data_IF_970399281406
#
_entry.id   IF_970399281406
#
_cell.length_a   1.000
_cell.length_b   1.000
_cell.length_c   1.000
_cell.angle_alpha   90.00
_cell.angle_beta   90.00
_cell.angle_gamma   90.00
#
_symmetry.space_group_name_H-M   'P 1'
#
loop_
_entity.id
_entity.type
_entity.pdbx_description
1 polymer ?
#
# COMPACT_ATOMS: atom_id res chain seq x y z
N UNK A 1 -5.10 3.71 -25.40
CA UNK A 1 -3.96 3.64 -24.82
C UNK A 1 -4.10 4.14 -23.21
N UNK A 2 -4.94 4.65 -22.45
CA UNK A 2 -5.51 5.47 -20.69
C UNK A 2 -5.70 4.00 -20.72
N UNK A 3 -6.12 2.97 -20.49
CA UNK A 3 -7.03 1.86 -20.06
C UNK A 3 -5.42 1.18 -20.06
N UNK A 4 -4.67 0.98 -21.34
CA UNK A 4 -3.33 -0.07 -21.29
C UNK A 4 -2.64 0.75 -19.97
N UNK A 5 -2.24 2.08 -20.09
CA UNK A 5 -1.67 2.68 -18.76
C UNK A 5 -1.90 2.45 -17.31
N UNK A 6 -3.23 2.50 -17.52
CA UNK A 6 -4.34 2.31 -16.09
C UNK A 6 -4.11 0.94 -15.55
N UNK A 7 -4.13 0.07 -16.49
CA UNK A 7 -3.52 -1.38 -16.59
C UNK A 7 -2.13 -1.28 -15.60
N UNK A 8 -1.01 -0.99 -16.52
CA UNK A 8 -0.31 -0.85 -16.20
C UNK A 8 0.27 -0.61 -14.76
N UNK A 9 0.16 0.63 -14.38
CA UNK A 9 -0.05 1.26 -12.79
C UNK A 9 -0.45 0.38 -12.50
N UNK A 10 -1.82 -0.14 -12.30
CA UNK A 10 -2.45 -0.46 -11.47
C UNK A 10 -1.99 -2.22 -10.90
N UNK A 11 -1.21 -2.64 -11.81
CA UNK A 11 -0.86 -3.93 -11.65
C UNK A 11 0.55 -3.97 -10.58
N UNK A 12 1.83 -2.57 -11.35
CA UNK A 12 2.82 -3.30 -10.97
C UNK A 12 2.92 -2.39 -9.36
N UNK A 13 2.01 -1.31 -9.41
CA UNK A 13 1.65 -0.54 -7.81
C UNK A 13 0.50 -1.57 -6.62
N UNK A 14 -0.40 -1.88 -7.57
CA UNK A 14 -1.21 -2.93 -6.70
C UNK A 14 -0.03 -4.40 -5.95
N UNK A 15 0.40 -4.91 -7.12
CA UNK A 15 0.84 -6.07 -6.34
C UNK A 15 2.11 -5.99 -5.67
N UNK A 16 2.65 -4.61 -5.78
CA UNK A 16 4.29 -4.93 -4.92
C UNK A 16 3.18 -4.18 -3.69
N UNK A 17 2.24 -2.97 -3.60
CA UNK A 17 1.16 -3.35 -2.02
C UNK A 17 1.35 -4.45 -1.86
N UNK A 18 0.23 -5.10 -2.26
CA UNK A 18 0.04 -6.52 -1.89
C UNK A 18 1.10 -7.42 -1.34
N UNK A 19 2.73 -7.39 -2.33
CA UNK A 19 3.86 -8.28 -1.43
C UNK A 19 4.34 -7.37 -0.45
N UNK A 20 3.98 -6.17 -0.11
CA UNK A 20 4.46 -5.89 1.23
C UNK A 20 3.49 -6.12 2.25
N UNK A 21 2.32 -6.71 2.06
CA UNK A 21 1.37 -7.15 2.91
C UNK A 21 1.54 -8.74 3.09
N UNK A 22 1.86 -9.57 2.38
CA UNK A 22 2.08 -10.41 2.79
C UNK A 22 3.66 -11.05 3.76
N UNK A 23 4.15 -9.85 3.14
CA UNK A 23 6.02 -9.57 3.93
C UNK A 23 5.17 -9.48 5.36
N UNK A 24 4.83 -8.65 5.98
CA UNK A 24 3.88 -8.41 7.23
C UNK A 24 3.44 -9.55 7.68
N UNK A 25 2.42 -10.43 7.05
CA UNK A 25 1.60 -11.14 7.82
C UNK A 25 2.36 -12.52 7.55
N UNK A 26 2.50 -12.83 6.54
CA UNK A 26 3.30 -13.95 6.20
C UNK A 26 5.02 -14.65 6.37
N UNK A 27 5.59 -13.36 6.03
CA UNK A 27 6.76 -13.54 5.69
C UNK A 27 7.15 -13.92 4.55
N UNK A 28 6.30 -13.59 3.67
CA UNK A 28 6.77 -14.14 2.04
C UNK A 28 7.84 -12.74 1.57
N UNK A 29 8.53 -12.91 0.39
CA UNK A 29 9.19 -12.45 -0.38
C UNK A 29 10.88 -11.49 0.71
N UNK A 30 11.39 -12.09 1.57
CA UNK A 30 12.40 -11.77 2.37
C UNK A 30 11.36 -10.77 4.03
N UNK A 31 9.88 -10.99 4.33
CA UNK A 31 9.74 -10.43 5.45
C UNK A 31 9.54 -11.02 6.76
N UNK A 32 8.91 -10.40 7.73
CA UNK A 32 9.33 -10.99 8.58
C UNK A 32 8.49 -11.57 9.90
N UNK A 33 6.99 -11.72 8.81
CA UNK A 33 5.60 -12.29 9.21
C UNK A 33 5.33 -11.28 10.37
N UNK A 34 4.14 -11.85 10.82
CA UNK A 34 3.38 -11.19 12.13
C UNK A 34 4.44 -10.65 13.42
N UNK A 35 5.10 -12.09 13.77
CA UNK A 35 5.86 -11.76 15.13
C UNK A 35 7.35 -10.71 15.14
N UNK A 36 7.76 -10.92 13.63
CA UNK A 36 9.36 -9.97 13.91
C UNK A 36 8.26 -8.72 13.21
N UNK A 37 7.63 -8.49 12.14
CA UNK A 37 6.97 -7.15 12.19
C UNK A 37 6.12 -6.60 13.18
N UNK A 38 5.36 -7.03 14.13
CA UNK A 38 5.15 -6.66 15.45
C UNK A 38 6.07 -6.27 16.32
N UNK A 39 7.29 -7.23 16.50
CA UNK A 39 8.35 -6.22 17.56
C UNK A 39 8.83 -5.39 16.84
N UNK A 40 8.97 -5.07 15.58
CA UNK A 40 9.64 -3.75 15.10
C UNK A 40 8.48 -2.80 14.99
N UNK A 41 7.08 -2.69 15.27
CA UNK A 41 6.14 -1.87 15.26
C UNK A 41 6.08 -1.37 17.08
N UNK A 42 6.60 -2.18 18.03
CA UNK A 42 6.47 -1.89 19.33
C UNK A 42 7.66 -1.26 19.44
N UNK A 43 8.98 -1.55 18.52
CA UNK A 43 10.36 -0.37 18.55
C UNK A 43 10.19 0.84 18.81
N UNK A 44 9.00 0.88 17.55
CA UNK A 44 8.92 2.47 17.22
C UNK A 44 7.91 3.28 18.20
N UNK A 45 7.05 2.83 19.14
CA UNK A 45 6.14 2.64 19.70
C UNK A 45 4.47 2.78 19.63
N UNK A 46 4.46 1.71 18.30
CA UNK A 46 3.20 1.10 17.96
C UNK A 46 2.74 -0.44 18.82
N UNK A 47 1.79 -0.40 19.59
CA UNK A 47 1.24 -1.02 20.45
C UNK A 47 -0.32 -1.49 20.85
N UNK A 48 -0.35 -2.92 20.57
CA UNK A 48 -0.09 -3.85 20.67
C UNK A 48 0.94 -4.32 18.92
N UNK A 49 2.28 -4.45 18.98
CA UNK A 49 2.79 -4.89 17.72
C UNK A 49 1.82 -5.91 16.36
N UNK A 50 1.49 -7.05 17.42
CA UNK A 50 0.88 -7.92 16.34
C UNK A 50 -0.31 -7.57 15.68
N UNK A 51 -1.42 -6.53 16.67
CA UNK A 51 -2.47 -6.16 15.96
C UNK A 51 -1.93 -5.53 14.96
N UNK A 52 -1.11 -4.45 15.21
CA UNK A 52 -0.64 -2.89 14.35
C UNK A 52 0.08 -3.96 13.10
N UNK A 53 0.60 -5.02 12.87
CA UNK A 53 1.46 -5.41 11.73
C UNK A 53 0.31 -6.16 11.14
N UNK A 54 -0.56 -7.01 12.06
CA UNK A 54 -1.73 -7.99 11.18
C UNK A 54 -2.64 -6.53 10.22
N UNK A 55 -3.78 -5.43 11.05
CA UNK A 55 -3.88 -4.31 10.59
C UNK A 55 -3.20 -3.66 9.42
N UNK A 56 -2.09 -3.41 9.02
CA UNK A 56 -0.83 -3.26 8.38
C UNK A 56 -1.05 -3.88 6.91
N UNK A 57 -0.74 -5.16 7.44
CA UNK A 57 -0.39 -6.29 6.48
C UNK A 57 -1.84 -6.27 5.83
N UNK A 58 -3.11 -6.72 6.44
CA UNK A 58 -3.98 -6.68 5.79
C UNK A 58 -4.93 -5.37 5.25
N UNK A 59 -4.05 -4.43 5.60
CA UNK A 59 -4.85 -3.20 4.89
C UNK A 59 -3.93 -3.48 3.41
N UNK A 60 -2.71 -3.41 3.52
CA UNK A 60 -1.52 -3.61 2.32
C UNK A 60 -2.27 -4.44 1.30
N UNK A 61 -2.09 -5.76 2.04
CA UNK A 61 -2.62 -6.57 0.96
C UNK A 61 -3.76 -6.70 0.08
N UNK A 62 -5.36 -6.56 0.85
CA UNK A 62 -6.70 -5.97 0.38
C UNK A 62 -6.09 -4.85 -0.69
N UNK A 63 -5.51 -3.99 -0.10
CA UNK A 63 -5.93 -2.55 -0.72
C UNK A 63 -5.13 -2.56 -2.63
N UNK A 64 -3.88 -3.26 -1.78
CA UNK A 64 -2.45 -3.81 -3.54
C UNK A 64 -3.89 -4.49 -4.35
N UNK A 65 -4.65 -5.82 -3.40
CA UNK A 65 -5.12 -6.36 -4.62
C UNK A 65 -6.71 -5.85 -5.69
N UNK A 66 -7.63 -4.95 -4.86
CA UNK A 66 -8.19 -4.36 -4.94
C UNK A 66 -8.02 -3.09 -5.85
N UNK A 67 -6.76 -2.58 -5.69
CA UNK A 67 -5.94 -1.35 -6.72
C UNK A 67 -5.47 -2.36 -8.05
N UNK A 68 -5.28 -3.32 -7.50
CA UNK A 68 -4.16 -4.57 -8.92
C UNK A 68 -5.77 -4.71 -10.34
N UNK A 69 -6.61 -5.05 -9.13
CA UNK A 69 -7.63 -5.47 -10.15
C UNK A 69 -8.70 -4.79 -10.37
N UNK A 70 -8.61 -3.64 -10.07
CA UNK A 70 -9.20 -2.38 -10.54
C UNK A 70 -10.52 -2.38 -10.19
N UNK A 71 -10.92 -2.74 -8.65
CA UNK A 71 -12.27 -3.12 -8.42
C UNK A 71 -12.51 -2.24 -6.78
N UNK A 72 -13.46 -1.86 -6.27
CA UNK A 72 -13.64 -1.00 -5.03
C UNK A 72 -12.51 0.01 -5.11
N UNK A 73 -12.12 0.91 -6.35
CA UNK A 73 -11.30 1.37 -6.27
C UNK A 73 -10.80 2.34 -5.40
N UNK A 74 -11.93 3.07 -4.60
CA UNK A 74 -12.03 4.36 -3.78
C UNK A 74 -11.68 3.72 -2.32
N UNK A 75 -12.13 2.61 -2.13
CA UNK A 75 -11.84 1.46 -1.16
C UNK A 75 -10.49 1.09 -1.20
N UNK A 76 -9.80 0.97 -2.13
CA UNK A 76 -8.52 0.26 -2.33
C UNK A 76 -7.49 1.65 -1.95
N UNK A 77 -7.57 2.86 -2.64
CA UNK A 77 -6.96 3.80 -2.60
C UNK A 77 -7.07 4.55 -0.97
N UNK A 78 -8.30 4.65 -0.54
CA UNK A 78 -8.28 5.05 1.12
C UNK A 78 -7.22 4.13 1.65
N UNK A 79 -7.43 2.50 1.95
CA UNK A 79 -6.46 1.80 2.28
C UNK A 79 -4.59 2.59 2.01
N UNK A 80 -4.66 2.07 0.73
CA UNK A 80 -2.98 2.82 0.33
C UNK A 80 -2.80 3.82 1.30
N UNK A 81 -3.75 4.96 1.09
CA UNK A 81 -3.45 6.39 1.35
C UNK A 81 -2.88 6.30 2.67
N UNK A 82 -4.08 5.81 3.43
CA UNK A 82 -3.93 5.76 5.00
C UNK A 82 -2.61 4.64 5.18
N UNK A 83 -2.75 3.70 5.24
CA UNK A 83 -0.93 2.80 5.13
C UNK A 83 -0.22 3.98 5.31
N UNK A 84 0.05 4.51 3.85
CA UNK A 84 1.28 5.68 3.19
C UNK A 84 1.45 6.71 4.27
N UNK A 85 0.33 7.28 5.31
CA UNK A 85 0.19 8.47 5.75
C UNK A 85 0.70 7.75 7.31
N UNK A 86 0.41 7.35 7.77
CA UNK A 86 0.99 6.21 8.82
C UNK A 86 2.35 5.95 8.95
N UNK A 87 2.97 5.53 7.85
CA UNK A 87 4.54 5.29 7.42
C UNK A 87 5.07 6.76 7.66
N UNK A 88 4.42 7.78 7.00
CA UNK A 88 4.74 9.15 6.93
C UNK A 88 5.23 9.72 8.42
N UNK A 89 4.09 9.70 9.06
CA UNK A 89 3.77 9.94 10.53
C UNK A 89 4.64 9.35 11.69
N UNK A 90 4.94 8.07 11.84
CA UNK A 90 5.83 6.96 12.37
C UNK A 90 7.00 6.68 11.71
N UNK A 91 7.50 6.82 10.85
CA UNK A 91 8.66 6.07 10.54
C UNK A 91 9.40 7.59 9.63
N UNK A 92 9.27 8.17 7.96
CA UNK A 92 9.96 8.71 7.23
C UNK A 92 9.40 10.10 7.97
N UNK A 93 8.60 10.85 8.58
CA UNK A 93 8.38 12.05 8.26
C UNK A 93 9.89 12.75 9.43
N UNK A 94 10.15 12.27 9.95
CA UNK A 94 11.20 12.47 10.99
C UNK A 94 12.39 12.97 10.04
N UNK A 95 12.52 12.15 9.17
CA UNK A 95 14.14 12.47 8.10
C UNK A 95 13.70 13.37 7.18
N UNK A 96 12.83 13.77 6.81
CA UNK A 96 12.20 14.90 6.02
C UNK A 96 12.14 14.38 4.34
N UNK A 97 11.95 14.88 3.26
CA UNK A 97 11.62 14.66 2.08
C UNK A 97 12.19 13.45 1.27
N UNK A 98 13.74 13.61 1.06
CA UNK A 98 14.29 12.76 0.17
C UNK A 98 14.65 11.24 0.66
N UNK A 99 14.27 10.13 -0.36
CA UNK A 99 14.24 8.85 -0.28
C UNK A 99 15.64 8.83 0.12
N UNK A 100 16.78 9.47 -0.36
CA UNK A 100 18.44 8.77 0.03
C UNK A 100 17.88 9.01 1.32
N UNK A 101 17.62 9.56 2.13
CA UNK A 101 17.91 9.67 3.50
C UNK A 101 16.55 9.20 4.02
N UNK A 102 16.14 8.20 3.63
CA UNK A 102 14.79 7.61 4.45
C UNK A 102 13.85 8.56 4.63
N UNK A 103 13.73 9.34 3.97
CA UNK A 103 12.48 10.37 4.17
C UNK A 103 11.04 9.76 3.40
N UNK A 104 10.08 11.25 3.24
CA UNK A 104 8.94 10.64 2.75
C UNK A 104 8.57 10.32 1.11
N UNK A 105 9.69 10.84 0.56
CA UNK A 105 9.52 11.13 -0.70
C UNK A 105 8.38 10.01 -1.75
N UNK A 106 9.11 8.50 -1.45
CA UNK A 106 8.51 7.62 -2.16
C UNK A 106 6.84 7.33 -1.29
N UNK A 107 6.92 7.28 -0.28
CA UNK A 107 5.14 7.27 0.68
C UNK A 107 4.33 8.37 -0.38
N UNK A 108 4.92 9.88 -0.37
CA UNK A 108 4.03 10.72 -1.21
C UNK A 108 4.06 10.41 -2.61
N UNK A 109 4.84 9.97 -3.69
CA UNK A 109 4.63 10.03 -5.02
C UNK A 109 3.59 8.52 -4.80
N UNK A 110 3.58 7.35 -3.93
CA UNK A 110 2.41 6.56 -3.73
C UNK A 110 1.49 7.14 -3.64
N UNK A 111 1.12 8.03 -2.65
CA UNK A 111 -0.03 8.36 -2.50
C UNK A 111 -0.80 9.57 -3.65
N UNK A 112 -0.03 10.26 -3.99
CA UNK A 112 -0.41 11.01 -5.64
C UNK A 112 -0.57 9.79 -6.36
N UNK A 113 -0.02 9.14 -6.72
CA UNK A 113 0.08 8.18 -7.78
C UNK A 113 -2.07 7.39 -7.79
N UNK A 114 -1.72 6.95 -6.07
CA UNK A 114 -3.39 6.14 -6.25
C UNK A 114 -4.42 6.99 -6.04
N UNK A 115 -4.20 8.11 -5.39
CA UNK A 115 -5.31 9.13 -5.65
C UNK A 115 -5.38 9.58 -7.11
N UNK A 116 -4.77 9.78 -8.05
CA UNK A 116 -4.85 10.05 -9.91
C UNK A 116 -5.82 9.12 -10.03
N UNK A 117 -5.10 7.92 -9.78
CA UNK A 117 -5.96 6.70 -10.80
C UNK A 117 -7.15 6.34 -10.20
N UNK A 118 -7.33 7.02 -9.02
CA UNK A 118 -8.81 7.04 -8.24
C UNK A 118 -9.57 8.41 -8.61
N UNK A 119 -8.89 9.40 -9.27
CA UNK A 119 -9.77 10.37 -9.82
C UNK A 119 -10.32 10.24 -11.03
N UNK A 120 -9.56 8.90 -11.99
CA UNK A 120 -9.57 8.57 -13.73
C UNK A 120 -10.25 7.44 -13.67
N UNK A 121 -10.54 6.48 -12.65
CA UNK A 121 -11.01 5.98 -13.14
C UNK A 121 -9.96 4.56 -12.99
N UNK A 122 -10.41 3.18 -13.03
CA UNK A 122 -9.62 2.39 -13.24
C UNK A 122 -9.67 1.95 -14.82
N UNK A 123 -10.50 2.14 -15.62
CA UNK A 123 -10.32 1.87 -16.95
C UNK A 123 -10.65 0.60 -17.17
N UNK A 124 -11.03 -0.09 -18.79
CA UNK A 124 -12.08 -0.52 -19.34
C UNK A 124 -11.22 -2.10 -18.53
N UNK A 125 -9.61 -2.21 -18.31
CA UNK A 125 -9.25 -3.55 -18.41
C UNK A 125 -9.15 -3.57 -17.34
N UNK A 126 -10.12 -3.93 -16.45
CA UNK A 126 -10.38 -3.88 -14.81
C UNK A 126 -11.60 -5.26 -14.49
N UNK A 127 -11.25 -5.55 -13.36
CA UNK A 127 -12.39 -6.14 -12.86
C UNK A 127 -13.88 -5.15 -12.86
N UNK A 128 -14.02 -3.86 -12.39
CA UNK A 128 -14.79 -3.45 -11.94
C UNK A 128 -15.64 -3.60 -13.71
N UNK A 129 -15.16 -2.98 -14.56
CA UNK A 129 -15.69 -3.43 -16.21
C UNK A 129 -16.15 -4.21 -16.55
N UNK A 130 -15.72 -5.52 -15.51
CA UNK A 130 -16.21 -7.19 -16.01
C UNK A 130 -17.40 -7.20 -15.39
N UNK A 131 -17.58 -6.22 -14.43
CA UNK A 131 -19.06 -6.59 -13.18
C UNK A 131 -19.76 -5.66 -12.93
N UNK A 132 -19.95 -4.05 -13.77
CA UNK A 132 -20.27 -3.27 -13.94
C UNK A 132 -20.82 -3.22 -15.13
#
# INVERSE_FOLDING_TARGET
MMDTGLLIIRLIIGLTFAAHGTQKLFGWFGGHGIAGTGGWHESIGMKPGKAVAITAGLAELIGGLLFAGGVFLWIAVILIIGSMLVAIVKVHGANGYWVTQNGYEYNMALIVIALGVAMIGAGDYSLAALIG
#
